data_IF_318811469077
#
_entry.id   IF_318811469077
#
_cell.length_a   1.000
_cell.length_b   1.000
_cell.length_c   1.000
_cell.angle_alpha   90.00
_cell.angle_beta   90.00
_cell.angle_gamma   90.00
#
_symmetry.space_group_name_H-M   'P 1'
#
loop_
_entity.id
_entity.type
_entity.pdbx_description
1 polymer ?
#
# COMPACT_ATOMS: atom_id res chain seq x y z
N UNK A 1 -17.99 1.61 -11.14
CA UNK A 1 -17.31 1.10 -10.15
C UNK A 1 -17.73 -0.62 -9.60
N UNK A 2 -17.14 -1.57 -9.18
CA UNK A 2 -17.71 -3.19 -8.56
C UNK A 2 -16.69 -3.13 -7.96
N UNK A 3 -17.36 -3.65 -6.65
CA UNK A 3 -16.84 -4.09 -5.66
C UNK A 3 -15.99 -5.53 -5.73
N UNK A 4 -15.17 -5.86 -5.49
CA UNK A 4 -14.64 -7.40 -5.44
C UNK A 4 -14.14 -7.97 -4.39
N UNK A 5 -13.64 -9.26 -3.77
CA UNK A 5 -13.66 -9.90 -3.00
C UNK A 5 -12.31 -9.55 -2.74
N UNK A 6 -11.09 -8.52 -3.43
CA UNK A 6 -10.19 -8.07 -3.64
C UNK A 6 -9.16 -8.72 -4.53
N UNK A 7 -7.80 -8.27 -4.50
CA UNK A 7 -6.79 -8.13 -5.47
C UNK A 7 -6.60 -9.25 -6.26
N UNK A 8 -7.00 -10.77 -5.44
CA UNK A 8 -6.32 -11.98 -6.24
C UNK A 8 -7.94 -12.21 -7.16
N UNK A 9 -8.94 -11.87 -6.67
CA UNK A 9 -9.98 -12.13 -7.73
C UNK A 9 -9.89 -11.10 -8.51
N UNK A 10 -9.53 -9.88 -8.91
CA UNK A 10 -9.67 -8.98 -9.68
C UNK A 10 -8.87 -9.35 -10.54
N UNK A 11 -7.42 -10.23 -10.75
CA UNK A 11 -7.11 -10.44 -11.11
C UNK A 11 -7.03 -12.05 -11.99
N UNK A 12 -7.92 -13.03 -11.42
CA UNK A 12 -8.27 -14.18 -11.37
C UNK A 12 -9.27 -13.93 -12.96
N UNK A 13 -10.12 -12.65 -12.67
CA UNK A 13 -11.27 -12.33 -13.82
C UNK A 13 -10.96 -11.97 -14.96
N UNK A 14 -9.64 -11.94 -15.05
CA UNK A 14 -9.05 -11.86 -16.26
C UNK A 14 -9.09 -13.07 -17.06
N UNK A 15 -9.35 -14.03 -16.93
CA UNK A 15 -9.30 -15.13 -17.73
C UNK A 15 -10.92 -15.47 -17.98
N UNK A 16 -11.76 -14.84 -17.55
CA UNK A 16 -12.82 -14.68 -18.46
C UNK A 16 -13.66 -13.60 -17.99
N UNK A 17 -13.30 -12.70 -18.12
CA UNK A 17 -13.74 -11.26 -18.33
C UNK A 17 -13.39 -10.59 -19.85
N UNK A 18 -14.91 -10.19 -20.41
CA UNK A 18 -14.43 -9.80 -21.89
C UNK A 18 -14.73 -8.18 -21.63
N UNK A 19 -14.20 -6.97 -22.99
CA UNK A 19 -14.34 -5.63 -23.23
C UNK A 19 -13.03 -5.10 -22.35
N UNK A 20 -13.98 -3.86 -22.33
CA UNK A 20 -12.88 -2.77 -21.62
C UNK A 20 -13.03 -2.57 -20.35
N UNK A 21 -12.10 -2.88 -19.09
CA UNK A 21 -12.29 -2.82 -17.88
C UNK A 21 -10.58 -2.17 -17.45
N UNK A 22 -10.99 -1.89 -16.17
CA UNK A 22 -9.58 -1.60 -15.29
C UNK A 22 -9.84 -2.35 -14.10
N UNK A 23 -8.68 -2.82 -13.80
CA UNK A 23 -8.90 -3.24 -12.60
C UNK A 23 -7.17 -2.94 -11.13
N UNK A 24 -7.64 -2.88 -10.13
CA UNK A 24 -6.35 -2.61 -9.05
C UNK A 24 -6.09 -3.97 -8.76
N UNK A 25 -4.53 -3.77 -8.22
CA UNK A 25 -4.07 -4.99 -7.65
C UNK A 25 -2.21 -4.83 -7.83
N UNK A 26 -1.65 -5.21 -6.54
CA UNK A 26 -0.68 -5.21 -6.12
C UNK A 26 0.41 -6.10 -7.56
N UNK A 27 1.49 -5.92 -8.16
CA UNK A 27 2.11 -5.81 -9.26
C UNK A 27 2.49 -7.47 -9.02
N UNK A 28 3.09 -7.71 -7.69
CA UNK A 28 3.19 -8.85 -7.75
C UNK A 28 2.42 -10.06 -7.71
N UNK A 29 1.11 -9.75 -7.83
CA UNK A 29 0.21 -10.78 -8.48
C UNK A 29 0.01 -11.44 -9.56
N UNK A 30 0.18 -9.77 -10.44
CA UNK A 30 0.25 -9.75 -11.54
C UNK A 30 1.74 -10.89 -12.27
N UNK A 31 3.03 -11.10 -11.32
CA UNK A 31 3.81 -11.87 -11.45
C UNK A 31 3.39 -13.38 -11.29
N UNK A 32 3.40 -13.26 -10.24
CA UNK A 32 2.76 -14.68 -9.52
C UNK A 32 1.42 -15.48 -10.88
N UNK A 33 0.47 -14.64 -11.41
CA UNK A 33 -0.13 -14.90 -12.34
C UNK A 33 0.12 -15.75 -13.76
N UNK A 34 1.08 -14.89 -13.93
CA UNK A 34 1.94 -14.98 -15.08
C UNK A 34 3.01 -16.38 -15.00
N UNK A 35 3.18 -16.52 -13.89
CA UNK A 35 4.28 -17.93 -14.06
C UNK A 35 3.58 -19.03 -13.05
N UNK A 36 2.20 -19.18 -12.90
CA UNK A 36 1.53 -20.17 -11.93
C UNK A 36 2.13 -20.17 -11.18
N UNK A 37 1.96 -19.09 -10.14
CA UNK A 37 2.51 -19.09 -8.77
C UNK A 37 0.98 -18.78 -7.41
N UNK A 38 2.20 -19.21 -6.14
CA UNK A 38 1.04 -18.61 -5.18
C UNK A 38 -0.37 -19.11 -5.02
N UNK A 39 -1.71 -18.22 -5.31
CA UNK A 39 -2.51 -17.94 -5.24
C UNK A 39 -3.31 -18.83 -6.57
N UNK A 40 -2.73 -18.51 -7.73
CA UNK A 40 -2.26 -19.12 -9.32
C UNK A 40 -2.05 -20.52 -9.77
N UNK A 41 -1.28 -21.24 -8.74
CA UNK A 41 -1.31 -22.34 -8.93
C UNK A 41 -2.19 -23.82 -9.41
N UNK A 42 -2.03 -24.17 -10.40
CA UNK A 42 -3.33 -24.90 -10.77
C UNK A 42 -4.21 -24.42 -11.50
N UNK A 43 -3.95 -23.14 -11.77
CA UNK A 43 -4.93 -21.38 -12.41
C UNK A 43 -4.81 -21.05 -13.37
N UNK A 44 -3.20 -21.63 -14.17
CA UNK A 44 -2.44 -20.95 -14.86
C UNK A 44 -3.67 -20.64 -16.01
N UNK A 45 -3.24 -19.43 -16.81
CA UNK A 45 -4.63 -18.86 -17.92
C UNK A 45 -3.48 -18.06 -18.99
N UNK A 46 -3.35 -18.29 -19.96
CA UNK A 46 -2.52 -17.52 -21.23
C UNK A 46 -2.81 -16.02 -21.24
N UNK A 47 -4.53 -15.72 -21.13
CA UNK A 47 -4.57 -14.73 -20.69
C UNK A 47 -4.11 -13.65 -19.76
N UNK A 48 -3.36 -13.85 -19.04
CA UNK A 48 -2.50 -13.21 -17.71
C UNK A 48 -1.73 -12.60 -18.08
N UNK A 49 -1.00 -13.08 -19.56
CA UNK A 49 0.07 -12.45 -20.21
C UNK A 49 -0.75 -11.02 -21.06
N UNK A 50 -2.20 -10.93 -21.48
CA UNK A 50 -2.50 -9.82 -21.96
C UNK A 50 -2.68 -8.71 -20.73
N UNK A 51 -2.33 -8.95 -19.86
CA UNK A 51 -2.34 -7.95 -18.89
C UNK A 51 -1.41 -6.71 -18.89
N UNK A 52 -1.73 -5.34 -18.93
CA UNK A 52 -0.94 -3.97 -19.05
C UNK A 52 -1.61 -3.47 -18.23
N UNK A 53 0.24 -2.75 -17.62
CA UNK A 53 -0.43 -1.59 -16.60
C UNK A 53 -0.77 -0.44 -17.22
N UNK A 54 -1.75 0.65 -16.63
CA UNK A 54 -1.74 2.15 -16.69
C UNK A 54 -1.15 2.65 -16.03
N UNK A 55 -1.49 2.83 -14.81
CA UNK A 55 -0.77 4.33 -14.09
C UNK A 55 -0.99 3.58 -12.80
N UNK A 56 0.08 4.06 -11.50
CA UNK A 56 0.07 3.74 -9.78
C UNK A 56 -0.95 4.46 -9.04
N UNK A 57 -1.61 3.69 -8.49
CA UNK A 57 -2.80 4.67 -7.58
C UNK A 57 -2.35 4.17 -6.13
N UNK A 58 -2.33 4.22 -5.30
CA UNK A 58 -2.12 5.13 -3.66
C UNK A 58 -1.63 3.59 -3.14
N UNK A 59 -0.12 3.50 -2.86
CA UNK A 59 0.12 2.32 -1.86
C UNK A 59 0.06 1.69 -0.66
N UNK A 60 -0.09 0.23 -0.32
CA UNK A 60 -0.63 0.50 0.93
C UNK A 60 0.86 -0.06 1.57
N UNK A 61 1.09 1.34 2.64
CA UNK A 61 2.18 1.51 3.49
C UNK A 61 2.07 1.12 4.48
N UNK A 62 3.05 0.40 5.40
CA UNK A 62 3.32 0.43 6.56
C UNK A 62 3.46 1.17 7.59
N UNK A 63 2.92 1.34 8.96
CA UNK A 63 2.71 2.38 9.70
C UNK A 63 2.95 1.42 11.14
N UNK A 64 3.65 1.71 11.95
CA UNK A 64 3.97 1.16 13.50
C UNK A 64 3.79 2.38 14.43
N UNK A 65 2.34 2.83 14.48
CA UNK A 65 2.18 4.12 15.59
C UNK A 65 2.11 3.43 16.95
N UNK A 66 2.90 4.78 17.68
CA UNK A 66 3.09 4.61 18.87
C UNK A 66 2.66 5.96 19.85
N UNK A 67 1.62 5.60 21.09
CA UNK A 67 1.49 6.94 21.71
C UNK A 67 3.12 7.46 22.20
N UNK A 68 3.06 9.00 21.92
CA UNK A 68 4.79 9.43 22.14
C UNK A 68 5.51 9.29 23.01
N UNK A 69 4.27 9.02 24.62
CA UNK A 69 5.12 9.22 25.85
C UNK A 69 4.93 7.49 26.38
N UNK A 70 5.24 6.47 25.24
CA UNK A 70 5.29 5.20 25.40
C UNK A 70 6.82 4.92 25.50
N UNK A 71 7.63 5.70 24.95
CA UNK A 71 8.97 5.11 25.54
C UNK A 71 9.76 4.42 24.13
N UNK A 72 8.75 4.13 23.15
CA UNK A 72 9.59 3.48 22.16
C UNK A 72 10.12 4.10 20.92
N UNK A 73 11.01 3.52 20.81
CA UNK A 73 11.58 4.53 19.63
C UNK A 73 12.20 3.81 18.18
N UNK A 74 12.30 2.34 18.75
CA UNK A 74 12.17 1.34 17.49
C UNK A 74 12.17 0.44 17.57
N UNK A 75 11.78 -0.69 16.70
CA UNK A 75 11.25 -1.86 16.75
C UNK A 75 11.11 -2.51 17.62
N UNK A 76 12.39 -2.94 18.21
CA UNK A 76 12.89 -3.87 19.23
C UNK A 76 12.44 -3.63 20.66
N UNK A 77 11.78 -2.55 21.14
CA UNK A 77 11.44 -1.80 22.37
C UNK A 77 9.82 -1.92 22.13
N UNK A 78 8.89 -3.08 21.06
CA UNK A 78 7.69 -2.99 21.06
C UNK A 78 7.63 -4.01 22.50
N UNK A 79 8.55 -5.48 22.53
CA UNK A 79 8.29 -6.77 23.40
C UNK A 79 8.15 -5.70 24.69
N UNK A 80 7.00 -6.66 25.55
CA UNK A 80 6.30 -6.50 26.39
C UNK A 80 4.86 -5.24 26.06
N UNK A 81 4.76 -4.25 25.23
CA UNK A 81 3.96 -3.78 24.53
C UNK A 81 2.41 -4.22 23.97
N UNK A 82 1.38 -2.92 24.38
CA UNK A 82 0.53 -3.91 23.29
C UNK A 82 -0.43 -2.89 22.36
N UNK A 83 0.18 -4.10 21.52
CA UNK A 83 -0.46 -3.47 19.75
C UNK A 83 -1.52 -3.81 19.11
N UNK A 84 -2.32 -2.78 18.63
CA UNK A 84 -3.38 -3.74 17.64
C UNK A 84 -3.18 -3.35 16.47
N UNK A 85 -3.46 -4.64 15.84
CA UNK A 85 -3.06 -4.93 13.94
C UNK A 85 -4.47 -4.73 13.50
N UNK A 86 -5.52 -4.68 13.98
CA UNK A 86 -6.84 -4.41 13.41
C UNK A 86 -6.88 -5.71 12.96
N UNK A 87 -7.92 -6.50 13.21
CA UNK A 87 -8.68 -8.02 13.16
C UNK A 87 -9.33 -7.55 11.61
N UNK A 88 -8.55 -8.82 10.81
CA UNK A 88 -9.51 -8.85 9.46
C UNK A 88 -8.38 -8.21 8.03
N UNK A 89 -8.00 -6.92 8.68
CA UNK A 89 -7.70 -6.20 7.55
C UNK A 89 -6.06 -6.36 7.20
N UNK A 90 -5.63 -6.20 6.09
CA UNK A 90 -3.70 -6.13 5.36
C UNK A 90 -2.65 -6.02 6.74
N UNK A 91 -3.15 -4.58 7.03
CA UNK A 91 -2.53 -4.70 8.08
C UNK A 91 -2.09 -5.54 9.13
N UNK A 92 -3.24 -6.06 10.10
CA UNK A 92 -2.68 -7.18 10.66
C UNK A 92 -2.17 -8.44 10.32
N UNK A 93 -2.31 -8.81 8.64
CA UNK A 93 -1.69 -9.86 8.40
C UNK A 93 0.14 -9.36 7.83
N UNK A 94 0.78 -8.28 7.39
CA UNK A 94 1.35 -7.84 7.83
C UNK A 94 2.38 -7.79 8.81
N UNK A 95 1.54 -6.62 10.01
CA UNK A 95 2.09 -6.32 11.07
C UNK A 95 2.36 -7.88 11.89
N UNK A 96 1.30 -8.88 11.95
CA UNK A 96 2.13 -10.10 12.57
C UNK A 96 2.96 -10.57 12.00
N UNK A 97 3.33 -11.03 10.48
CA UNK A 97 4.13 -11.21 10.00
C UNK A 97 5.74 -10.39 10.05
N UNK A 98 5.45 -9.22 10.24
CA UNK A 98 6.55 -8.20 10.81
C UNK A 98 7.09 -8.60 11.96
N UNK A 99 6.18 -8.54 12.76
CA UNK A 99 6.69 -8.85 14.53
C UNK A 99 7.49 -10.29 14.13
N UNK A 100 6.86 -11.34 13.64
CA UNK A 100 7.76 -12.78 13.51
C UNK A 100 9.47 -12.24 12.83
N UNK A 101 9.03 -11.73 11.34
CA UNK A 101 10.43 -11.26 10.64
C UNK A 101 12.04 -10.65 11.77
N UNK A 102 11.21 -9.98 12.83
CA UNK A 102 11.87 -8.72 13.47
C UNK A 102 12.13 -9.48 15.24
N UNK A 103 11.45 -10.80 15.12
CA UNK A 103 11.67 -11.89 16.29
C UNK A 103 10.80 -11.86 17.31
N UNK A 104 9.74 -10.08 17.70
CA UNK A 104 9.24 -9.87 18.20
C UNK A 104 7.68 -10.61 18.68
N UNK A 105 7.48 -11.64 17.48
CA UNK A 105 6.58 -13.10 17.53
C UNK A 105 6.45 -13.68 19.15
N UNK A 106 4.98 -13.47 20.22
CA UNK A 106 4.85 -13.89 21.51
C UNK A 106 5.74 -12.52 22.43
N UNK A 107 5.75 -11.28 21.69
CA UNK A 107 6.80 -10.37 23.06
C UNK A 107 5.77 -9.68 23.00
N UNK A 108 5.30 -9.63 21.98
CA UNK A 108 4.14 -8.13 21.84
C UNK A 108 2.67 -9.15 22.39
N UNK A 109 1.97 -7.95 23.46
CA UNK A 109 1.11 -8.08 23.96
C UNK A 109 -0.09 -7.56 22.76
N UNK A 110 -1.62 -8.38 21.84
CA UNK A 110 -1.73 -8.22 20.37
C UNK A 110 -3.28 -7.66 21.11
N UNK A 111 -4.23 -6.64 21.09
CA UNK A 111 -4.83 -6.11 21.47
C UNK A 111 -6.29 -6.59 20.23
N UNK A 112 -7.21 -7.30 20.47
CA UNK A 112 -7.86 -8.12 19.69
C UNK A 112 -9.23 -7.40 19.43
N UNK A 113 -8.88 -6.05 18.50
CA UNK A 113 -10.14 -5.46 18.46
C UNK A 113 -9.54 -4.76 16.88
N UNK A 114 -10.90 -4.40 16.13
CA UNK A 114 -10.64 -3.91 14.75
C UNK A 114 -9.97 -2.44 15.10
N UNK A 115 -9.91 -1.97 13.59
CA UNK A 115 -8.55 -1.12 13.29
C UNK A 115 -9.24 0.31 13.53
N UNK A 116 -10.68 0.52 13.69
CA UNK A 116 -11.50 1.60 13.26
C UNK A 116 -11.52 1.93 14.98
N UNK A 117 -10.91 1.35 15.97
CA UNK A 117 -11.18 1.34 17.42
C UNK A 117 -9.73 1.43 18.08
N UNK A 118 -8.89 1.93 17.03
CA UNK A 118 -7.16 2.20 16.87
C UNK A 118 -7.16 3.63 18.04
N UNK A 119 -8.15 4.76 17.33
CA UNK A 119 -7.71 6.15 17.90
C UNK A 119 -8.23 6.09 19.08
N UNK A 120 -9.23 5.78 19.39
CA UNK A 120 -9.80 5.94 20.73
C UNK A 120 -9.57 5.21 21.90
N UNK A 121 -8.73 3.68 21.80
CA UNK A 121 -8.06 2.91 22.18
C UNK A 121 -6.85 3.34 22.33
N UNK A 122 -6.21 3.98 21.85
CA UNK A 122 -4.71 4.32 21.98
C UNK A 122 -4.98 6.05 22.84
N UNK A 123 -6.39 7.12 22.63
CA UNK A 123 -6.06 7.71 23.88
C UNK A 123 -6.36 7.55 24.56
N UNK A 124 -7.02 6.70 25.45
CA UNK A 124 -7.58 5.87 26.15
C UNK A 124 -6.72 4.96 26.89
N UNK A 125 -5.31 4.99 26.72
CA UNK A 125 -3.90 3.80 27.18
C UNK A 125 -4.52 3.00 27.05
N UNK A 126 -5.40 2.42 26.43
CA UNK A 126 -5.45 0.86 26.11
C UNK A 126 -4.62 -0.18 25.30
N UNK A 127 -4.52 0.61 24.30
CA UNK A 127 -2.91 -0.06 24.00
C UNK A 127 -1.59 1.27 24.01
N UNK A 128 -0.65 1.11 23.54
CA UNK A 128 0.60 1.46 23.66
C UNK A 128 0.64 2.34 21.93
N UNK A 129 0.24 1.41 20.97
CA UNK A 129 0.18 1.88 19.92
C UNK A 129 -0.82 0.53 18.62
N UNK A 130 -0.72 1.06 17.28
CA UNK A 130 -1.42 -0.01 16.99
C UNK A 130 -0.38 0.41 15.40
N UNK A 131 -0.85 -0.74 14.38
CA UNK A 131 -0.41 -0.86 13.45
C UNK A 131 -1.94 -0.74 12.13
N UNK A 132 -1.37 -0.07 11.25
CA UNK A 132 -1.91 0.56 9.99
C UNK A 132 -1.14 -0.01 8.44
N UNK A 133 -1.86 -0.61 7.58
CA UNK A 133 -1.13 -0.52 6.21
C UNK A 133 -2.33 0.17 5.64
N UNK A 134 -1.87 1.16 4.63
CA UNK A 134 -2.81 2.24 3.87
C UNK A 134 -2.21 3.24 2.95
N UNK A 135 -3.08 3.93 2.58
CA UNK A 135 -1.96 5.33 1.69
C UNK A 135 -1.39 6.11 2.99
N UNK A 136 -0.49 7.18 2.46
CA UNK A 136 0.01 8.08 3.52
C UNK A 136 -0.04 9.30 2.88
N UNK A 137 -0.70 10.69 3.34
CA UNK A 137 -1.02 10.63 4.84
C UNK A 137 -2.00 9.45 4.82
N UNK A 138 -2.09 8.49 6.23
CA UNK A 138 -2.99 8.09 6.78
C UNK A 138 -3.98 8.36 7.36
N UNK A 139 -5.46 8.64 7.58
CA UNK A 139 -6.24 9.40 8.44
C UNK A 139 -6.18 9.49 9.73
N UNK A 140 -6.04 7.77 10.05
CA UNK A 140 -6.04 7.45 11.16
C UNK A 140 -4.78 7.99 12.31
N UNK A 141 -4.07 7.67 11.46
CA UNK A 141 -2.50 8.37 11.69
C UNK A 141 -2.77 9.92 11.99
N UNK A 142 -3.14 11.07 11.40
CA UNK A 142 -2.87 12.18 11.16
C UNK A 142 -4.05 12.27 12.91
N UNK A 143 -4.94 11.67 12.84
CA UNK A 143 -6.10 11.97 14.24
C UNK A 143 -4.96 11.78 15.09
N UNK A 144 -4.55 10.77 15.19
CA UNK A 144 -3.71 9.90 16.50
C UNK A 144 -2.70 10.83 16.85
N UNK A 145 -1.86 11.42 16.00
CA UNK A 145 -1.00 12.67 16.12
C UNK A 145 -1.59 14.00 16.79
N UNK A 146 -2.81 14.30 15.96
CA UNK A 146 -3.31 15.27 16.44
C UNK A 146 -4.34 15.43 18.01
N UNK A 147 -4.06 14.06 18.21
CA UNK A 147 -5.16 13.91 19.54
C UNK A 147 -4.37 13.70 21.13
N UNK A 148 -3.25 12.73 20.30
CA UNK A 148 -2.30 12.28 21.43
C UNK A 148 -0.78 12.66 21.37
N UNK A 149 -0.70 12.60 20.27
CA UNK A 149 0.75 12.74 20.51
C UNK A 149 1.27 11.31 19.80
N UNK A 150 2.08 11.73 18.93
CA UNK A 150 2.92 9.84 18.57
C UNK A 150 4.11 9.88 18.19
N UNK A 151 4.60 8.79 17.89
CA UNK A 151 6.00 8.19 17.21
C UNK A 151 5.33 7.16 16.25
N UNK A 152 5.92 7.56 14.62
CA UNK A 152 5.81 6.70 13.94
C UNK A 152 7.13 6.06 13.56
N UNK A 153 7.47 4.55 13.70
CA UNK A 153 8.87 3.86 14.17
C UNK A 153 9.23 3.76 12.86
N UNK A 154 10.53 4.26 12.52
CA UNK A 154 11.01 3.83 11.18
C UNK A 154 11.73 1.86 11.35
N UNK A 155 12.11 1.89 9.87
CA UNK A 155 12.58 0.22 10.05
C UNK A 155 14.25 0.78 9.46
N UNK A 156 14.99 0.14 9.76
CA UNK A 156 16.46 -0.33 9.51
C UNK A 156 16.77 -0.72 8.04
N UNK A 157 17.79 -0.85 7.60
CA UNK A 157 17.83 -1.36 6.05
C UNK A 157 17.20 -3.13 5.74
N UNK A 158 18.24 -3.89 6.93
CA UNK A 158 17.87 -5.06 7.45
C UNK A 158 16.42 -5.24 7.68
N UNK A 159 15.72 -4.87 8.54
CA UNK A 159 14.45 -5.03 8.34
C UNK A 159 13.40 -4.94 7.07
N UNK A 160 13.42 -3.28 6.42
CA UNK A 160 13.30 -3.20 4.92
C UNK A 160 13.67 -4.26 3.98
N UNK A 161 14.91 -5.01 3.98
CA UNK A 161 15.53 -6.55 2.76
C UNK A 161 14.77 -7.00 3.46
N UNK A 162 14.29 -7.64 4.78
CA UNK A 162 13.19 -8.57 5.63
C UNK A 162 12.43 -9.14 5.24
N UNK A 163 11.54 -7.99 5.08
CA UNK A 163 10.32 -7.56 4.81
C UNK A 163 9.61 -7.92 3.25
N UNK A 164 11.00 -8.40 2.53
CA UNK A 164 10.55 -8.20 1.00
C UNK A 164 9.68 -7.41 -0.13
N UNK A 165 9.42 -6.14 0.87
CA UNK A 165 8.74 -4.93 0.44
C UNK A 165 9.45 -3.73 0.17
N UNK A 166 8.79 -2.73 -0.82
CA UNK A 166 9.21 -1.84 -1.33
C UNK A 166 9.59 -1.15 -0.22
N UNK A 167 10.96 -0.32 -0.05
CA UNK A 167 11.20 1.09 0.61
C UNK A 167 10.65 2.29 0.34
N UNK A 168 9.95 2.50 1.21
CA UNK A 168 9.88 3.97 0.97
C UNK A 168 9.57 4.88 2.45
N UNK A 169 9.84 5.91 1.75
CA UNK A 169 10.18 7.53 3.07
C UNK A 169 9.10 8.09 3.05
N UNK A 170 8.34 8.04 4.22
CA UNK A 170 7.60 9.31 4.54
C UNK A 170 8.05 10.60 5.27
N UNK A 171 8.30 11.59 4.61
CA UNK A 171 8.72 12.64 4.63
C UNK A 171 8.18 13.20 5.56
N UNK A 172 8.79 14.16 6.61
CA UNK A 172 9.43 14.75 8.07
C UNK A 172 8.06 15.84 7.84
N UNK A 173 7.46 16.12 9.07
CA UNK A 173 6.22 17.32 8.90
C UNK A 173 4.86 16.44 8.02
N UNK A 174 4.71 15.35 7.61
CA UNK A 174 3.52 14.48 6.89
C UNK A 174 2.58 14.40 8.13
N UNK A 175 3.02 13.75 9.11
CA UNK A 175 2.44 14.09 10.48
C UNK A 175 2.64 15.22 11.27
N UNK A 176 1.11 15.42 12.18
CA UNK A 176 1.71 17.19 13.04
C UNK A 176 2.33 16.14 14.27
N UNK A 177 3.63 16.75 14.88
CA UNK A 177 4.91 16.42 15.65
C UNK A 177 5.57 15.69 15.14
N UNK A 178 5.77 14.86 13.92
CA UNK A 178 6.72 14.08 13.58
C UNK A 178 7.47 14.98 13.07
N UNK A 179 8.83 15.04 13.25
CA UNK A 179 9.64 16.14 12.64
C UNK A 179 11.02 15.24 12.07
N UNK A 180 10.47 14.14 11.89
CA UNK A 180 12.00 12.62 10.55
C UNK A 180 11.01 12.52 10.04
N UNK A 181 11.93 12.02 9.12
CA UNK A 181 11.67 11.16 7.77
C UNK A 181 11.74 9.91 8.63
N UNK A 182 10.49 9.23 8.14
CA UNK A 182 10.22 7.59 8.34
C UNK A 182 10.37 6.82 7.12
N UNK A 183 11.66 5.87 7.50
CA UNK A 183 11.59 4.80 6.84
C UNK A 183 10.81 3.54 7.17
N UNK A 184 9.99 3.30 5.71
CA UNK A 184 9.12 2.11 6.01
C UNK A 184 8.91 1.38 5.12
N UNK A 185 8.17 0.98 4.78
CA UNK A 185 8.14 -0.80 3.68
C UNK A 185 6.22 -0.28 2.74
N UNK A 186 6.12 -0.07 1.35
CA UNK A 186 5.21 -0.32 0.86
C UNK A 186 4.97 -1.51 0.40
N UNK A 187 3.29 -1.53 0.12
CA UNK A 187 3.12 -2.47 -1.44
C UNK A 187 2.39 -1.59 -2.36
N UNK A 188 3.04 -1.92 -3.28
CA UNK A 188 2.59 -1.05 -4.64
C UNK A 188 1.32 -1.47 -4.80
N UNK A 189 0.70 -0.36 -5.59
CA UNK A 189 -1.14 -0.73 -5.81
C UNK A 189 -1.02 -0.01 -7.41
N UNK A 190 -1.46 -0.83 -8.13
CA UNK A 190 -1.45 -0.20 -9.85
C UNK A 190 -3.02 -0.51 -10.52
N UNK A 191 -3.29 0.31 -11.33
CA UNK A 191 -4.71 0.36 -12.25
C UNK A 191 -3.68 -0.66 -13.60
N UNK A 192 -4.54 -1.35 -13.63
CA UNK A 192 -4.66 -2.39 -14.50
C UNK A 192 -5.56 -2.64 -15.74
N UNK A 193 -5.04 -2.79 -17.08
CA UNK A 193 -6.21 -3.32 -18.22
C UNK A 193 -5.39 -4.16 -19.14
N UNK A 194 -6.25 -4.60 -19.88
CA UNK A 194 -5.41 -5.52 -21.15
C UNK A 194 -5.56 -5.27 -22.18
N UNK A 195 -4.71 -5.90 -22.95
CA UNK A 195 -3.76 -5.84 -23.91
C UNK A 195 -5.34 -5.06 -25.58
N UNK A 196 -6.23 -5.59 -25.28
CA UNK A 196 -7.22 -5.55 -26.06
C UNK A 196 -8.24 -4.09 -25.72
N UNK A 197 -7.60 -3.32 -24.85
CA UNK A 197 -7.69 -2.29 -25.10
C UNK A 197 -7.44 -1.19 -25.57
N UNK A 198 -7.93 -0.11 -26.31
CA UNK A 198 -7.62 0.90 -27.76
C UNK A 198 -6.54 1.57 -26.75
N UNK A 199 -5.51 1.72 -27.65
CA UNK A 199 -4.49 2.91 -27.41
C UNK A 199 -5.24 4.32 -26.91
N UNK A 200 -5.92 4.57 -27.81
CA UNK A 200 -6.76 5.88 -27.22
C UNK A 200 -7.25 5.94 -26.23
N UNK A 201 -8.44 4.63 -25.65
CA UNK A 201 -8.92 4.29 -24.43
C UNK A 201 -8.02 4.84 -23.59
N UNK A 202 -6.54 4.01 -23.49
CA UNK A 202 -5.55 3.73 -22.56
C UNK A 202 -5.16 5.23 -22.41
N UNK A 203 -4.88 5.61 -23.33
CA UNK A 203 -4.25 7.10 -23.67
C UNK A 203 -5.02 7.96 -22.80
N UNK A 204 -6.74 8.25 -22.66
CA UNK A 204 -7.43 9.55 -22.82
C UNK A 204 -7.15 8.89 -21.16
N UNK A 205 -7.58 7.74 -20.16
CA UNK A 205 -7.45 7.40 -19.45
C UNK A 205 -6.56 7.91 -18.25
N UNK A 206 -5.32 6.90 -18.86
CA UNK A 206 -3.75 7.66 -18.71
C UNK A 206 -3.68 9.14 -18.07
N UNK A 207 -4.27 9.99 -19.40
CA UNK A 207 -4.21 11.92 -19.24
C UNK A 207 -5.12 11.66 -18.12
N UNK A 208 -6.11 11.29 -18.46
CA UNK A 208 -6.72 12.41 -17.30
C UNK A 208 -6.70 11.96 -15.59
N UNK A 209 -6.26 10.32 -15.62
CA UNK A 209 -5.97 10.35 -14.23
C UNK A 209 -4.50 11.82 -13.70
N UNK A 210 -3.67 11.35 -14.51
CA UNK A 210 -2.54 12.51 -14.11
C UNK A 210 -2.92 13.57 -14.29
N UNK A 211 -3.91 14.16 -15.04
CA UNK A 211 -4.56 15.86 -15.35
C UNK A 211 -5.28 15.89 -13.95
N UNK A 212 -5.57 14.89 -13.02
CA UNK A 212 -6.73 15.13 -11.87
C UNK A 212 -6.37 14.52 -10.62
N UNK A 213 -5.31 14.07 -10.79
CA UNK A 213 -4.41 14.05 -9.60
C UNK A 213 -3.79 14.97 -8.31
N UNK A 214 -4.08 16.27 -8.76
CA UNK A 214 -3.47 17.42 -8.11
C UNK A 214 -5.03 18.02 -7.47
N UNK A 215 -6.20 17.57 -8.25
CA UNK A 215 -7.83 18.03 -7.98
C UNK A 215 -7.85 16.59 -6.29
N UNK A 216 -7.58 15.46 -6.83
CA UNK A 216 -7.46 14.08 -5.89
C UNK A 216 -7.05 14.82 -4.65
N UNK A 217 -5.94 15.37 -4.59
CA UNK A 217 -4.45 15.39 -3.78
C UNK A 217 -5.36 16.69 -2.68
N UNK A 218 -6.01 17.52 -3.52
CA UNK A 218 -7.09 18.52 -2.44
C UNK A 218 -7.98 17.47 -2.12
N UNK A 219 -8.68 16.96 -2.51
CA UNK A 219 -9.82 15.97 -1.79
C UNK A 219 -9.52 15.23 -0.60
N UNK A 220 -8.29 14.57 -1.24
CA UNK A 220 -8.06 13.45 0.00
C UNK A 220 -6.58 13.44 -0.28
N UNK A 221 -6.39 13.73 0.94
CA UNK A 221 -4.59 13.96 1.48
C UNK A 221 -3.57 13.03 0.49
N UNK A 222 -3.79 11.49 1.34
CA UNK A 222 -2.58 10.37 0.29
C UNK A 222 -2.72 10.20 -0.71
N UNK A 223 -3.72 11.27 -1.62
CA UNK A 223 -3.13 11.29 -3.57
C UNK A 223 -2.63 12.09 -3.38
N UNK A 224 -1.20 12.79 -2.60
CA UNK A 224 -0.25 13.73 -2.95
C UNK A 224 0.99 12.57 -2.75
N UNK A 225 0.76 11.55 -2.35
CA UNK A 225 1.82 10.12 -2.24
C UNK A 225 1.81 9.40 -3.96
N UNK A 226 1.17 9.94 -4.48
CA UNK A 226 0.80 9.55 -5.63
C UNK A 226 1.63 10.15 -6.75
N UNK A 227 2.62 9.20 -7.62
CA UNK A 227 3.98 10.35 -8.53
C UNK A 227 4.61 9.53 -9.14
N UNK A 228 4.93 9.94 -10.61
CA UNK A 228 5.13 8.86 -11.87
C UNK A 228 6.13 8.60 -11.16
N UNK A 229 6.79 8.71 -10.41
CA UNK A 229 8.25 7.52 -9.88
C UNK A 229 7.52 6.43 -9.55
N UNK A 230 6.43 6.00 -8.84
CA UNK A 230 6.22 4.71 -8.59
C UNK A 230 5.68 3.87 -9.52
N UNK A 231 6.07 4.87 -11.23
CA UNK A 231 6.15 3.64 -12.69
C UNK A 231 6.95 2.59 -12.46
N UNK A 232 8.08 2.77 -11.44
CA UNK A 232 9.64 2.11 -11.39
C UNK A 232 9.08 0.84 -10.17
N UNK A 233 7.91 0.88 -9.67
CA UNK A 233 7.57 -0.14 -8.88
C UNK A 233 6.31 -1.39 -9.99
N UNK A 234 6.03 -0.71 -11.30
CA UNK A 234 5.44 -1.41 -12.07
C UNK A 234 5.83 -2.94 -12.23
N UNK A 235 5.36 -3.79 -12.19
CA UNK A 235 5.37 -5.27 -12.95
C UNK A 235 4.59 -5.53 -14.49
N UNK A 236 5.28 -6.08 -15.15
CA UNK A 236 4.59 -6.17 -16.17
C UNK A 236 4.76 -5.03 -17.91
N UNK A 237 4.28 -5.72 -18.71
CA UNK A 237 4.30 -4.19 -19.66
C UNK A 237 2.98 -3.14 -19.74
N UNK A 238 3.62 -2.25 -19.52
CA UNK A 238 3.14 -1.19 -19.88
C UNK A 238 1.90 -1.14 -21.31
N UNK A 239 0.69 -0.30 -20.90
CA UNK A 239 0.04 -0.28 -21.99
C UNK A 239 0.12 0.73 -23.29
N UNK A 240 0.40 0.23 -24.47
CA UNK A 240 1.27 1.12 -25.47
C UNK A 240 0.23 2.61 -25.53
N UNK A 241 -1.24 2.81 -25.04
CA UNK A 241 -1.73 3.67 -25.18
C UNK A 241 -1.02 5.17 -24.12
N UNK A 242 -0.98 4.40 -22.91
CA UNK A 242 -0.42 4.57 -21.67
C UNK A 242 1.26 5.55 -21.62
N UNK A 243 1.57 4.33 -22.60
CA UNK A 243 3.06 5.06 -22.62
C UNK A 243 3.43 6.26 -23.61
N UNK A 244 2.73 6.15 -24.63
CA UNK A 244 2.23 7.40 -25.20
C UNK A 244 2.41 8.91 -24.40
N UNK A 245 1.25 8.44 -23.59
CA UNK A 245 1.18 9.71 -22.63
C UNK A 245 2.51 10.16 -21.76
N UNK A 246 3.41 9.34 -21.34
CA UNK A 246 4.17 8.75 -20.32
C UNK A 246 5.45 9.94 -21.35
N UNK A 247 5.69 9.46 -22.22
CA UNK A 247 6.51 9.66 -23.44
C UNK A 247 6.08 11.60 -23.74
N UNK A 248 4.85 11.54 -23.57
CA UNK A 248 3.76 13.43 -24.25
C UNK A 248 5.07 13.90 -22.88
N UNK A 249 5.34 13.55 -22.12
CA UNK A 249 4.94 14.37 -20.49
C UNK A 249 6.64 14.06 -19.75
N UNK A 250 7.42 13.41 -20.45
CA UNK A 250 8.73 13.08 -20.83
C UNK A 250 9.23 12.46 -19.33
N UNK A 251 8.07 11.14 -19.56
CA UNK A 251 8.39 10.58 -17.75
C UNK A 251 8.86 9.13 -18.38
N UNK A 252 10.18 8.55 -17.77
CA UNK A 252 10.75 7.62 -18.76
C UNK A 252 10.16 6.54 -17.43
N UNK A 253 9.94 5.35 -18.51
CA UNK A 253 9.22 4.04 -17.66
C UNK A 253 10.08 2.67 -18.29
#
# INVERSE_FOLDING_TARGET
>A
VEESQGSVQNVMEVAVRQGNYVFTTPPVLIKLAQNGGGAFKGKENPRFNEIRALFPIPSLTMHFVLRADSGVTKMSDLAGKTLLLGKGSFGAREGAKYLKLFGLEGKVKLANVELNNAVPALKNRQIDGFVTAGSYPAPNVIEAAAGTGITVLSMTSDQVKKSKRTRLVIPAGTYPGVNQDIVTTSLPVVAYTISQMSDETAYELTKNFWKQNSAMANSAAWWKGVTPKMLENVYGKIHDGALRYYDEIGVSV
#
